data_IF_333288204662
#
_entry.id   IF_333288204662
#
_cell.length_a   1.000
_cell.length_b   1.000
_cell.length_c   1.000
_cell.angle_alpha   90.00
_cell.angle_beta   90.00
_cell.angle_gamma   90.00
#
_symmetry.space_group_name_H-M   'P 1'
#
loop_
_entity.id
_entity.type
_entity.pdbx_description
1 polymer ?
#
# COMPACT_ATOMS: atom_id res chain seq x y z
N UNK A 1 -2.07 0.65 -31.22
CA UNK A 1 -2.10 1.81 -30.25
C UNK A 1 -2.84 1.51 -28.95
N UNK A 2 -1.95 1.00 -27.97
CA UNK A 2 -2.28 1.33 -26.73
C UNK A 2 -2.45 2.99 -26.45
N UNK A 3 -4.20 3.33 -26.41
CA UNK A 3 -4.41 4.47 -26.31
C UNK A 3 -4.51 4.29 -24.62
N UNK A 4 -3.10 4.89 -24.17
CA UNK A 4 -2.76 4.73 -22.32
C UNK A 4 -3.95 5.97 -22.19
N UNK A 5 -5.27 5.28 -21.06
CA UNK A 5 -5.77 6.43 -20.53
C UNK A 5 -5.36 6.96 -19.54
N UNK A 6 -5.53 8.52 -19.26
CA UNK A 6 -4.98 9.23 -18.25
C UNK A 6 -6.09 8.69 -16.73
N UNK A 7 -5.46 8.79 -15.75
CA UNK A 7 -6.05 8.63 -14.83
C UNK A 7 -6.44 9.91 -14.00
N UNK A 8 -7.58 10.20 -13.72
CA UNK A 8 -8.17 11.59 -13.87
C UNK A 8 -8.97 11.52 -12.09
N UNK A 9 -8.67 12.37 -10.89
CA UNK A 9 -9.28 12.73 -10.32
C UNK A 9 -9.66 13.80 -9.75
N UNK A 10 -10.45 14.05 -9.44
CA UNK A 10 -11.41 15.76 -9.31
C UNK A 10 -11.47 16.13 -7.90
N UNK A 11 -11.28 16.54 -7.08
CA UNK A 11 -11.24 17.08 -5.76
C UNK A 11 -12.29 18.20 -5.54
N UNK A 12 -13.22 18.48 -4.75
CA UNK A 12 -14.32 19.56 -4.13
C UNK A 12 -13.73 19.64 -2.66
N UNK A 13 -13.69 21.20 -2.35
CA UNK A 13 -13.52 21.05 -0.69
C UNK A 13 -15.19 21.23 -0.43
N UNK A 14 -15.29 20.45 0.73
CA UNK A 14 -16.34 20.88 1.08
C UNK A 14 -16.27 21.37 2.32
N UNK A 15 -15.56 21.82 3.40
CA UNK A 15 -15.68 22.78 4.40
C UNK A 15 -13.90 22.50 5.38
N UNK A 16 -13.41 23.83 5.74
CA UNK A 16 -11.91 23.99 6.53
C UNK A 16 -11.15 22.80 5.24
N UNK A 17 -10.19 21.74 5.82
CA UNK A 17 -9.50 20.83 5.48
C UNK A 17 -10.66 19.53 4.75
N UNK A 18 -11.25 19.46 5.00
CA UNK A 18 -12.25 18.35 3.57
C UNK A 18 -12.96 18.24 2.66
N UNK A 19 -12.50 17.67 1.77
CA UNK A 19 -12.26 17.74 0.27
C UNK A 19 -13.16 15.74 0.03
N UNK A 20 -14.20 16.31 -0.80
CA UNK A 20 -14.57 15.16 -1.65
C UNK A 20 -13.78 14.27 -2.77
N UNK A 21 -13.51 13.59 -3.08
CA UNK A 21 -12.81 13.16 -3.87
C UNK A 21 -13.29 12.12 -4.91
N UNK A 22 -14.15 12.16 -6.02
CA UNK A 22 -14.44 11.75 -7.42
C UNK A 22 -13.20 11.44 -8.61
N UNK A 23 -13.50 9.89 -8.53
CA UNK A 23 -12.53 9.58 -9.50
C UNK A 23 -13.30 9.70 -10.94
N UNK A 24 -12.56 8.98 -11.85
CA UNK A 24 -12.80 9.01 -13.40
C UNK A 24 -13.79 8.08 -13.78
N UNK A 25 -14.34 6.95 -13.19
CA UNK A 25 -15.04 5.82 -12.65
C UNK A 25 -16.34 6.51 -12.16
N UNK A 26 -17.67 7.10 -12.67
CA UNK A 26 -18.67 7.36 -12.36
C UNK A 26 -19.46 6.85 -11.41
N UNK A 27 -19.19 5.46 -11.67
CA UNK A 27 -19.97 4.07 -10.66
C UNK A 27 -19.09 3.88 -9.23
N UNK A 28 -18.15 4.96 -9.08
CA UNK A 28 -17.41 4.45 -7.68
C UNK A 28 -17.57 5.66 -6.96
N UNK A 29 -18.18 5.52 -5.35
CA UNK A 29 -18.64 6.50 -4.38
C UNK A 29 -17.31 6.85 -3.82
N UNK A 30 -17.94 8.16 -3.96
CA UNK A 30 -16.99 9.93 -3.76
C UNK A 30 -16.27 9.59 -2.21
N UNK A 31 -14.97 9.66 -2.21
CA UNK A 31 -14.42 9.63 -1.04
C UNK A 31 -14.09 11.30 -0.45
N UNK A 32 -14.72 10.72 1.09
CA UNK A 32 -14.59 11.52 1.78
C UNK A 32 -12.80 12.12 2.23
N UNK A 33 -12.43 13.17 2.11
CA UNK A 33 -11.15 12.77 3.17
C UNK A 33 -10.66 14.05 4.42
N UNK A 34 -10.40 14.03 5.49
CA UNK A 34 -10.20 15.29 6.01
C UNK A 34 -8.75 15.36 7.08
N UNK A 35 -8.07 16.18 7.35
CA UNK A 35 -7.23 16.28 8.12
C UNK A 35 -7.53 16.18 9.79
N UNK A 36 -7.01 15.70 10.94
CA UNK A 36 -7.03 14.98 12.29
C UNK A 36 -7.21 16.86 12.75
N UNK A 37 -7.75 16.72 13.97
CA UNK A 37 -7.47 17.85 14.41
C UNK A 37 -5.82 18.52 15.02
N UNK A 38 -5.54 19.60 15.07
CA UNK A 38 -6.50 20.99 14.79
C UNK A 38 -6.51 21.66 13.43
N UNK A 39 -6.18 21.28 12.44
CA UNK A 39 -6.98 21.32 11.41
C UNK A 39 -8.10 20.83 10.30
N UNK A 40 -8.54 19.69 10.87
CA UNK A 40 -9.78 19.45 10.63
C UNK A 40 -10.33 18.50 11.53
N UNK A 41 -11.62 17.78 11.34
CA UNK A 41 -12.09 16.88 12.43
C UNK A 41 -12.24 15.30 12.67
N UNK A 42 -10.96 14.98 11.60
CA UNK A 42 -10.87 13.40 11.09
C UNK A 42 -11.69 12.56 10.79
N UNK A 43 -12.64 13.13 9.49
CA UNK A 43 -14.38 12.60 9.19
C UNK A 43 -14.18 11.93 7.69
N UNK A 44 -12.76 11.80 7.57
CA UNK A 44 -12.98 10.31 6.99
C UNK A 44 -10.41 10.88 7.00
N UNK A 45 -10.34 9.67 5.74
CA UNK A 45 -8.68 9.34 6.11
C UNK A 45 -7.77 10.89 5.38
N UNK A 46 -7.16 11.05 5.89
CA UNK A 46 -5.60 12.52 5.50
C UNK A 46 -5.42 11.84 3.80
N UNK A 47 -4.32 12.73 3.69
CA UNK A 47 -3.50 12.14 2.30
C UNK A 47 -2.80 11.25 2.43
N UNK A 48 -1.64 11.16 3.75
CA UNK A 48 -1.27 10.78 4.13
C UNK A 48 -1.16 9.15 4.37
N UNK A 49 -2.82 8.62 5.06
CA UNK A 49 -3.20 7.79 5.15
C UNK A 49 -3.47 7.09 4.06
N UNK A 50 -4.19 7.77 3.25
CA UNK A 50 -4.50 7.48 1.64
C UNK A 50 -3.08 7.08 0.72
N UNK A 51 -2.05 7.85 1.10
CA UNK A 51 -0.71 6.76 0.32
C UNK A 51 -0.04 5.53 0.60
N UNK A 52 -0.54 5.54 2.30
CA UNK A 52 -0.15 4.36 2.47
C UNK A 52 -0.83 3.04 2.16
N UNK A 53 -2.54 3.59 2.24
CA UNK A 53 -3.50 2.97 2.33
C UNK A 53 -3.12 2.04 0.11
N UNK A 54 -2.89 2.76 -0.70
CA UNK A 54 -2.30 2.68 -2.07
C UNK A 54 -1.34 1.81 -2.12
N UNK A 55 -0.49 2.52 -1.45
CA UNK A 55 1.21 0.99 -1.49
C UNK A 55 0.78 0.05 -1.07
N UNK A 56 -0.25 -0.50 0.15
CA UNK A 56 -0.49 -1.45 0.68
C UNK A 56 -1.40 -2.37 -0.18
N UNK A 57 -2.24 -1.84 -0.34
CA UNK A 57 -3.25 -2.25 -1.33
C UNK A 57 -3.01 -2.88 -2.70
N UNK A 58 -1.98 -1.86 -3.23
CA UNK A 58 -1.25 -2.44 -4.44
C UNK A 58 -0.57 -3.93 -4.27
N UNK A 59 0.72 -3.89 -3.28
CA UNK A 59 1.12 -4.65 -2.75
C UNK A 59 0.35 -6.42 -2.67
N UNK A 60 -0.99 -5.73 -1.90
CA UNK A 60 -1.50 -7.26 -1.56
C UNK A 60 -2.19 -7.93 -2.74
N UNK A 61 -2.86 -7.22 -3.66
CA UNK A 61 -3.32 -7.19 -5.42
C UNK A 61 -2.21 -7.99 -6.22
N UNK A 62 -1.19 -7.35 -5.68
CA UNK A 62 0.11 -8.09 -6.78
C UNK A 62 0.97 -9.14 -5.93
N UNK A 63 0.51 -9.54 -4.84
CA UNK A 63 0.65 -10.57 -4.00
C UNK A 63 -0.45 -11.95 -4.79
N UNK A 64 -1.48 -11.50 -4.41
CA UNK A 64 -2.51 -12.05 -5.21
C UNK A 64 -3.10 -12.52 -6.21
N UNK A 65 -2.43 -11.59 -7.61
CA UNK A 65 -2.20 -11.84 -8.46
C UNK A 65 -0.87 -12.84 -9.12
N UNK A 66 -0.11 -12.55 -8.36
CA UNK A 66 1.47 -13.86 -8.45
C UNK A 66 0.90 -15.05 -8.30
N UNK A 67 0.59 -15.22 -7.18
CA UNK A 67 -0.30 -16.30 -6.50
C UNK A 67 -1.21 -17.07 -7.45
N UNK A 68 -1.74 -16.08 -8.17
CA UNK A 68 -3.15 -16.70 -9.18
C UNK A 68 -2.24 -17.25 -10.65
N UNK A 69 -1.27 -16.42 -11.04
CA UNK A 69 0.02 -16.58 -12.25
C UNK A 69 0.71 -18.29 -11.79
N UNK A 70 0.57 -18.50 -10.61
CA UNK A 70 0.96 -20.33 -10.54
C UNK A 70 0.41 -20.61 -9.45
N UNK A 71 -0.70 -20.79 -9.99
CA UNK A 71 -2.25 -21.83 -10.09
C UNK A 71 -2.45 -21.77 -8.57
N UNK A 72 -2.11 -20.91 -7.72
CA UNK A 72 -2.65 -21.08 -6.14
C UNK A 72 -4.00 -20.09 -6.02
N UNK A 73 -5.02 -20.15 -5.15
CA UNK A 73 -6.34 -20.58 -5.14
C UNK A 73 -6.30 -19.67 -3.51
N UNK A 74 -5.47 -18.86 -2.89
CA UNK A 74 -5.49 -18.49 -1.51
C UNK A 74 -6.87 -18.20 -0.68
N UNK A 75 -7.00 -18.40 0.19
CA UNK A 75 -8.33 -17.82 0.91
C UNK A 75 -7.68 -16.16 0.89
N UNK A 76 -8.44 -15.27 2.09
CA UNK A 76 -8.18 -14.12 1.85
C UNK A 76 -6.79 -13.22 2.65
N UNK A 77 -6.32 -12.80 1.76
CA UNK A 77 -5.34 -11.97 2.51
C UNK A 77 -5.67 -10.98 3.15
N UNK A 78 -4.76 -10.53 4.25
CA UNK A 78 -4.56 -9.50 4.82
C UNK A 78 -3.21 -9.01 4.99
N UNK A 79 -3.21 -7.62 4.98
CA UNK A 79 -2.41 -6.67 4.97
C UNK A 79 -2.44 -5.77 5.91
N UNK A 80 -0.94 -5.30 6.34
CA UNK A 80 -1.03 -3.98 7.36
C UNK A 80 0.64 -3.04 6.50
N UNK A 81 0.40 -2.07 6.98
CA UNK A 81 1.34 -0.83 6.88
C UNK A 81 1.25 -0.01 7.91
N UNK A 82 3.10 0.53 8.46
CA UNK A 82 3.00 1.10 9.26
C UNK A 82 4.35 2.19 8.53
N UNK A 83 4.40 3.65 8.71
CA UNK A 83 4.84 4.82 8.77
C UNK A 83 5.00 5.46 9.89
N UNK A 84 6.19 6.31 10.52
CA UNK A 84 6.81 6.94 11.24
C UNK A 84 6.94 8.39 10.39
N UNK A 85 6.16 9.60 10.18
CA UNK A 85 6.31 10.62 9.77
C UNK A 85 7.63 11.45 10.47
N UNK A 86 8.62 11.81 9.45
CA UNK A 86 10.10 12.47 10.40
C UNK A 86 9.87 13.76 9.67
N UNK A 87 10.52 14.75 10.62
CA UNK A 87 10.85 16.40 10.01
C UNK A 87 12.23 16.18 9.22
N UNK A 88 12.26 16.58 8.16
CA UNK A 88 13.44 16.96 7.09
C UNK A 88 14.25 18.02 7.60
N UNK A 89 15.70 18.41 7.28
CA UNK A 89 16.55 19.27 7.87
C UNK A 89 15.69 20.81 7.66
N UNK A 90 14.77 21.02 6.99
CA UNK A 90 13.54 22.14 7.17
C UNK A 90 12.63 22.36 7.88
N UNK A 91 12.55 21.25 8.80
CA UNK A 91 11.55 21.50 10.20
C UNK A 91 10.03 20.86 9.25
N UNK A 92 10.40 19.73 7.86
CA UNK A 92 8.63 19.92 7.17
C UNK A 92 8.83 18.39 7.33
N UNK A 93 7.39 18.21 7.89
CA UNK A 93 6.72 16.69 7.70
C UNK A 93 7.14 15.73 6.43
N UNK A 94 7.59 14.94 6.12
CA UNK A 94 8.10 13.78 5.14
C UNK A 94 7.91 12.17 5.96
N UNK A 95 7.29 11.39 5.32
CA UNK A 95 6.99 10.01 4.97
C UNK A 95 8.60 9.52 4.16
N UNK A 96 9.63 9.21 4.80
CA UNK A 96 10.88 8.94 4.26
C UNK A 96 10.77 7.17 4.49
N UNK A 97 9.93 6.45 5.08
CA UNK A 97 9.65 4.55 4.81
C UNK A 97 8.57 4.41 5.54
N UNK A 98 8.62 3.58 5.14
CA UNK A 98 6.85 2.52 5.08
C UNK A 98 7.57 1.08 5.38
N UNK A 99 7.01 0.37 6.33
CA UNK A 99 6.64 -1.18 6.16
C UNK A 99 5.30 -1.41 6.30
N UNK A 100 5.47 -1.99 5.33
CA UNK A 100 4.38 -3.18 4.95
C UNK A 100 4.43 -4.70 5.37
N UNK A 101 3.15 -5.18 6.24
CA UNK A 101 3.17 -6.73 6.04
C UNK A 101 1.86 -7.18 5.26
N UNK A 102 2.13 -8.45 4.66
CA UNK A 102 0.87 -9.27 3.92
C UNK A 102 1.35 -10.50 4.79
N UNK A 103 -0.06 -10.76 4.77
CA UNK A 103 -0.11 -12.01 5.77
C UNK A 103 -0.94 -12.91 4.68
N UNK A 104 -0.72 -14.36 4.49
CA UNK A 104 -1.07 -15.65 3.67
C UNK A 104 -1.94 -16.16 4.62
N UNK A 105 -2.87 -16.77 4.25
CA UNK A 105 -3.65 -17.40 4.88
C UNK A 105 -4.00 -18.89 5.32
N UNK A 106 -2.85 -19.29 4.60
CA UNK A 106 -2.50 -20.89 4.79
C UNK A 106 -0.80 -20.87 5.19
N UNK A 107 -0.30 -22.19 5.35
CA UNK A 107 1.23 -21.91 5.51
C UNK A 107 1.82 -22.22 3.92
N UNK A 108 3.76 -21.89 4.40
CA UNK A 108 4.13 -22.06 3.52
C UNK A 108 3.78 -23.15 2.02
N UNK A 109 3.81 -24.46 2.97
CA UNK A 109 3.55 -25.78 2.22
C UNK A 109 2.32 -25.55 1.09
N UNK A 110 1.29 -25.30 1.74
CA UNK A 110 0.34 -24.93 0.92
C UNK A 110 -0.21 -24.44 -0.25
N UNK A 111 1.12 -23.97 -1.04
CA UNK A 111 1.35 -23.15 -2.17
C UNK A 111 2.07 -23.40 -2.97
N UNK A 112 1.85 -23.88 -3.89
CA UNK A 112 2.73 -23.71 -5.40
C UNK A 112 3.77 -22.84 -5.82
N UNK A 113 5.36 -23.08 -6.23
CA UNK A 113 6.18 -21.86 -6.62
C UNK A 113 6.20 -20.88 -5.51
N UNK A 114 5.87 -21.09 -4.38
CA UNK A 114 6.13 -19.74 -3.30
C UNK A 114 6.90 -19.05 -3.22
N UNK A 115 8.17 -19.39 -3.57
CA UNK A 115 9.63 -19.06 -3.44
C UNK A 115 9.31 -17.98 -5.16
N UNK A 116 9.43 -18.70 -6.01
CA UNK A 116 9.65 -17.81 -7.24
C UNK A 116 8.02 -16.33 -7.02
N UNK A 117 7.34 -16.84 -6.80
CA UNK A 117 6.20 -15.81 -6.24
C UNK A 117 6.48 -14.52 -5.44
N UNK A 118 7.26 -14.75 -4.21
CA UNK A 118 7.87 -13.83 -3.54
C UNK A 118 9.05 -13.27 -3.99
N UNK A 119 9.59 -14.07 -4.87
CA UNK A 119 10.49 -13.58 -5.97
C UNK A 119 10.49 -12.13 -6.93
N UNK A 120 8.68 -12.35 -7.29
CA UNK A 120 8.32 -11.78 -8.54
C UNK A 120 7.67 -10.77 -8.22
N UNK A 121 6.74 -10.75 -7.36
CA UNK A 121 5.30 -9.96 -6.84
C UNK A 121 5.37 -8.24 -6.51
N UNK A 122 6.25 -8.07 -6.24
CA UNK A 122 6.91 -6.97 -6.09
C UNK A 122 6.81 -5.65 -7.40
N UNK A 123 7.58 -6.84 -8.53
CA UNK A 123 7.44 -5.84 -9.86
C UNK A 123 6.03 -5.93 -10.55
N UNK A 124 5.10 -6.17 -10.12
CA UNK A 124 3.67 -6.31 -10.37
C UNK A 124 2.78 -4.97 -9.95
N UNK A 125 3.62 -4.42 -8.49
CA UNK A 125 3.21 -3.22 -7.49
C UNK A 125 3.51 -1.43 -8.36
N UNK A 126 2.76 -1.28 -9.31
CA UNK A 126 3.04 0.00 -10.00
C UNK A 126 3.40 1.52 -9.26
N UNK A 127 2.22 0.80 -7.64
CA UNK A 127 2.41 2.35 -6.91
C UNK A 127 3.67 2.02 -6.01
N UNK A 128 3.86 0.60 -5.91
CA UNK A 128 5.39 0.57 -5.08
C UNK A 128 6.42 0.99 -5.70
N UNK A 129 6.59 0.53 -6.62
CA UNK A 129 7.47 0.78 -7.64
C UNK A 129 7.46 2.38 -7.85
N UNK A 130 6.76 3.03 -7.97
CA UNK A 130 6.40 4.55 -8.24
C UNK A 130 7.35 5.49 -6.72
N UNK A 131 6.94 4.89 -6.00
CA UNK A 131 7.13 5.53 -4.85
C UNK A 131 8.52 5.60 -4.30
N UNK A 132 8.95 3.99 -4.31
CA UNK A 132 10.04 4.32 -3.77
C UNK A 132 11.57 4.70 -3.95
N UNK A 133 11.20 5.48 -5.08
CA UNK A 133 12.44 6.87 -5.33
C UNK A 133 12.48 7.72 -4.39
N UNK A 134 11.74 7.77 -3.70
CA UNK A 134 11.06 9.21 -2.68
C UNK A 134 10.79 8.21 -1.33
N UNK A 135 10.26 6.84 -1.21
CA UNK A 135 10.01 6.70 0.04
C UNK A 135 10.21 5.30 -0.15
N UNK A 136 11.36 4.92 1.26
CA UNK A 136 11.65 3.51 1.24
C UNK A 136 10.65 2.66 1.74
N UNK A 137 10.06 1.47 1.03
CA UNK A 137 8.99 0.65 1.58
C UNK A 137 9.35 -0.73 1.47
N UNK A 138 9.68 -0.96 2.91
CA UNK A 138 9.89 -2.54 3.31
C UNK A 138 8.98 -3.65 3.31
N UNK A 139 8.66 -4.55 2.63
CA UNK A 139 7.83 -5.41 3.08
C UNK A 139 8.30 -6.87 3.30
N UNK A 140 7.21 -7.16 4.23
CA UNK A 140 7.29 -8.63 4.82
C UNK A 140 6.01 -9.63 4.40
N UNK A 141 6.20 -10.52 4.30
CA UNK A 141 5.30 -12.02 3.73
C UNK A 141 5.57 -12.71 5.01
N UNK A 142 4.24 -13.24 5.44
CA UNK A 142 4.06 -14.11 6.88
C UNK A 142 3.11 -15.15 5.96
N UNK A 143 3.19 -16.35 6.49
CA UNK A 143 2.26 -17.23 6.85
C UNK A 143 1.26 -17.20 7.95
N UNK A 144 -0.02 -18.04 7.82
CA UNK A 144 -1.09 -18.08 9.06
C UNK A 144 -0.88 -18.34 10.25
N UNK A 145 0.75 -18.70 10.90
CA UNK A 145 1.37 -19.01 11.88
C UNK A 145 2.53 -17.77 12.81
N UNK A 146 2.36 -16.74 11.36
CA UNK A 146 3.64 -15.52 10.96
C UNK A 146 4.71 -15.56 11.17
N UNK A 147 4.96 -16.69 10.58
CA UNK A 147 6.79 -17.15 10.01
C UNK A 147 6.73 -16.39 8.61
N UNK A 148 7.92 -15.39 9.07
CA UNK A 148 8.45 -14.61 7.71
C UNK A 148 8.51 -15.85 6.69
N UNK A 149 8.34 -15.49 5.46
CA UNK A 149 8.14 -16.16 3.97
C UNK A 149 8.89 -15.27 3.47
N UNK A 150 8.98 -14.02 3.30
CA UNK A 150 9.72 -12.91 2.90
C UNK A 150 10.08 -11.83 3.97
N UNK A 151 11.19 -11.35 3.78
CA UNK A 151 11.85 -10.24 4.44
C UNK A 151 12.08 -8.92 4.14
N UNK A 152 12.12 -7.85 4.05
CA UNK A 152 13.28 -7.45 3.70
C UNK A 152 13.93 -6.67 4.71
N UNK A 153 15.48 -6.91 4.75
CA UNK A 153 16.32 -6.94 5.81
C UNK A 153 17.05 -5.54 5.80
N UNK A 154 16.81 -4.76 5.36
CA UNK A 154 17.14 -2.95 4.65
C UNK A 154 16.81 -2.26 6.32
N UNK A 155 15.48 -2.66 6.77
CA UNK A 155 15.10 -2.42 7.69
C UNK A 155 15.65 -2.82 9.35
N UNK A 156 16.50 -3.73 9.40
CA UNK A 156 17.21 -4.08 11.06
C UNK A 156 18.41 -2.95 11.08
N UNK A 157 18.90 -2.27 10.06
CA UNK A 157 20.17 -1.58 10.39
C UNK A 157 19.93 -0.30 11.07
N UNK A 158 18.89 0.14 11.55
CA UNK A 158 18.37 1.49 12.02
C UNK A 158 17.50 1.52 13.42
N UNK A 159 17.69 0.16 14.08
CA UNK A 159 16.96 0.35 15.53
C UNK A 159 17.85 0.55 16.46
#
# INVERSE_FOLDING_TARGET
MNTETPIRITLEQESDYAFRIAFDNADLAMLLTDEPAPLGNDRGPNPSRLLLAAVVNCLAASLLFALRKHRNTPGPLRAEICALPMRNESGRWRITSARATLHLPGHNADYHNLDRVLAQFEDFCVVTQSVRQGINVDVNVVDCEGRVLLGDKSFEAGA
#
